data_IF_174184972245
#
_entry.id   IF_174184972245
#
_cell.length_a   1.000
_cell.length_b   1.000
_cell.length_c   1.000
_cell.angle_alpha   90.00
_cell.angle_beta   90.00
_cell.angle_gamma   90.00
#
_symmetry.space_group_name_H-M   'P 1'
#
loop_
_entity.id
_entity.type
_entity.pdbx_description
1 polymer ?
#
# COMPACT_ATOMS: atom_id res chain seq x y z
N UNK A 1 11.15 1.56 25.57
CA UNK A 1 10.07 1.08 24.92
C UNK A 1 9.10 1.69 24.21
N UNK A 2 9.65 3.22 23.77
CA UNK A 2 8.81 3.59 22.71
C UNK A 2 7.88 3.43 21.26
N UNK A 3 9.72 2.76 20.43
CA UNK A 3 9.79 1.86 19.24
C UNK A 3 8.46 0.67 19.24
N UNK A 4 9.25 -0.12 20.53
CA UNK A 4 8.19 -1.44 20.43
C UNK A 4 6.41 -1.44 20.37
N UNK A 5 5.93 -0.22 20.86
CA UNK A 5 4.92 0.03 21.42
C UNK A 5 4.34 0.72 19.76
N UNK A 6 4.77 1.65 19.38
CA UNK A 6 4.55 2.68 17.92
C UNK A 6 5.10 0.96 16.79
N UNK A 7 5.43 0.16 16.70
CA UNK A 7 5.40 -0.98 15.79
C UNK A 7 4.29 -1.86 15.97
N UNK A 8 4.08 -2.28 17.56
CA UNK A 8 2.77 -3.42 17.78
C UNK A 8 1.77 -2.17 17.75
N UNK A 9 1.53 -1.37 17.43
CA UNK A 9 0.30 -0.48 17.41
C UNK A 9 -0.04 -0.39 15.82
N UNK A 10 1.27 -0.19 14.57
CA UNK A 10 1.26 0.12 13.47
C UNK A 10 0.83 -1.15 12.62
N UNK A 11 1.11 -2.43 13.41
CA UNK A 11 0.48 -3.39 12.72
C UNK A 11 -0.55 -3.91 13.37
N UNK A 12 -1.27 -3.81 14.74
CA UNK A 12 -3.08 -3.66 14.66
C UNK A 12 -3.63 -2.83 13.61
N UNK A 13 -3.12 -1.22 13.76
CA UNK A 13 -4.06 -0.64 13.11
C UNK A 13 -4.08 -1.20 11.66
N UNK A 14 -2.60 -1.72 10.99
CA UNK A 14 -2.48 -2.05 9.04
C UNK A 14 -3.32 -3.73 9.68
N UNK A 15 -3.56 -4.30 10.62
CA UNK A 15 -4.51 -5.67 10.82
C UNK A 15 -5.82 -5.31 10.87
N UNK A 16 -6.26 -4.02 11.80
CA UNK A 16 -7.71 -3.76 11.49
C UNK A 16 -8.41 -3.64 10.45
N UNK A 17 -7.27 -2.41 9.03
CA UNK A 17 -7.57 -1.70 8.19
C UNK A 17 -8.15 -3.02 7.26
N UNK A 18 -7.16 -4.09 7.14
CA UNK A 18 -7.13 -5.36 6.32
C UNK A 18 -8.20 -6.13 6.50
N UNK A 19 -8.97 -6.28 7.56
CA UNK A 19 -9.87 -6.54 8.22
C UNK A 19 -11.65 -5.95 8.02
N UNK A 20 -11.49 -4.29 7.96
CA UNK A 20 -11.99 -3.80 7.62
C UNK A 20 -12.76 -3.80 6.14
N UNK A 21 -11.21 -3.54 4.96
CA UNK A 21 -11.42 -3.64 4.00
C UNK A 21 -12.22 -5.23 3.44
N UNK A 22 -11.35 -6.20 4.11
CA UNK A 22 -12.55 -7.34 3.85
C UNK A 22 -13.27 -7.42 4.08
N UNK A 23 -14.03 -6.37 5.52
CA UNK A 23 -15.83 -6.84 5.60
C UNK A 23 -16.13 -6.17 4.55
N UNK A 24 -15.77 -4.57 4.20
CA UNK A 24 -16.75 -3.64 3.22
C UNK A 24 -16.13 -4.03 2.06
N UNK A 25 -15.10 -5.42 1.30
CA UNK A 25 -15.10 -6.50 0.38
C UNK A 25 -16.42 -6.88 0.28
N UNK A 26 -16.63 -7.53 1.34
CA UNK A 26 -17.97 -8.48 1.05
C UNK A 26 -19.04 -8.14 1.62
N UNK A 27 -19.55 -6.85 2.16
CA UNK A 27 -20.38 -6.10 1.91
C UNK A 27 -20.83 -5.21 0.11
N UNK A 28 -19.38 -4.85 0.04
CA UNK A 28 -19.82 -3.89 -1.66
C UNK A 28 -19.52 -5.26 -2.67
N UNK A 29 -19.50 -6.43 -2.35
CA UNK A 29 -19.61 -7.15 -3.53
C UNK A 29 -20.94 -7.26 -4.31
N UNK A 30 -22.04 -7.01 -3.81
CA UNK A 30 -23.08 -6.40 -4.43
C UNK A 30 -23.68 -5.18 -4.74
N UNK A 31 -22.62 -4.37 -4.43
CA UNK A 31 -23.14 -2.84 -4.55
C UNK A 31 -22.65 -2.02 -5.79
N UNK A 32 -23.35 -0.93 -5.34
CA UNK A 32 -23.24 -0.18 -6.62
C UNK A 32 -21.48 -0.42 -7.63
N UNK A 33 -21.39 0.01 -9.10
CA UNK A 33 -19.84 0.13 -9.59
C UNK A 33 -19.05 1.03 -9.15
N UNK A 34 -19.47 2.39 -8.41
CA UNK A 34 -18.61 3.00 -7.67
C UNK A 34 -18.09 2.94 -6.72
N UNK A 35 -18.77 2.09 -5.36
CA UNK A 35 -18.22 1.34 -4.63
C UNK A 35 -17.30 0.65 -5.04
N UNK A 36 -17.76 -0.43 -5.79
CA UNK A 36 -16.26 -1.00 -6.05
C UNK A 36 -15.09 -0.67 -6.48
N UNK A 37 -15.17 0.28 -6.99
CA UNK A 37 -13.94 1.46 -7.91
C UNK A 37 -13.29 1.63 -6.36
N UNK A 38 -14.39 2.40 -5.47
CA UNK A 38 -13.42 2.94 -4.28
C UNK A 38 -12.89 2.05 -3.38
N UNK A 39 -13.29 0.62 -3.53
CA UNK A 39 -12.63 -0.67 -2.71
C UNK A 39 -11.44 -1.00 -3.23
N UNK A 40 -11.16 -0.90 -4.70
CA UNK A 40 -10.31 -1.08 -5.19
C UNK A 40 -9.25 -0.09 -5.11
N UNK A 41 -9.28 0.89 -5.34
CA UNK A 41 -8.35 2.19 -5.00
C UNK A 41 -7.39 1.98 -3.73
N UNK A 42 -8.87 1.51 -2.48
CA UNK A 42 -8.48 2.23 -0.96
C UNK A 42 -7.46 0.19 -0.74
N UNK A 43 -7.98 -0.88 -1.45
CA UNK A 43 -7.05 -1.91 -1.58
C UNK A 43 -5.72 -1.70 -2.18
N UNK A 44 -5.92 -1.28 -3.25
CA UNK A 44 -3.95 -0.97 -3.75
C UNK A 44 -3.38 0.25 -2.79
N UNK A 45 -3.77 1.20 -2.02
CA UNK A 45 -3.48 2.40 -1.31
C UNK A 45 -2.95 1.21 -0.18
N UNK A 46 -3.59 0.75 0.27
CA UNK A 46 -3.65 0.02 1.33
C UNK A 46 -1.98 -1.00 1.20
N UNK A 47 -2.12 -1.68 0.40
CA UNK A 47 -1.25 -2.90 -0.39
C UNK A 47 -0.22 -1.98 -0.27
N UNK A 48 0.14 -0.92 -1.09
CA UNK A 48 0.90 -0.38 -1.36
C UNK A 48 1.76 0.41 -0.02
N UNK A 49 1.50 1.10 0.84
CA UNK A 49 1.04 1.49 2.30
C UNK A 49 1.86 0.39 3.25
N UNK A 50 1.41 -0.71 3.32
CA UNK A 50 1.75 -1.94 3.83
C UNK A 50 3.64 -2.81 3.51
N UNK A 51 3.36 -1.92 2.22
CA UNK A 51 4.75 -2.77 0.97
C UNK A 51 5.67 -1.88 1.84
N UNK A 52 5.61 -0.80 2.01
CA UNK A 52 6.81 0.10 1.85
C UNK A 52 7.08 0.37 3.79
N UNK A 53 6.41 0.10 4.49
CA UNK A 53 6.03 -0.11 5.94
C UNK A 53 7.18 -1.41 5.98
N UNK A 54 6.85 -3.03 5.44
CA UNK A 54 7.79 -3.47 5.29
C UNK A 54 9.20 -3.68 4.95
N UNK A 55 9.39 -3.08 4.09
CA UNK A 55 10.57 -2.40 3.13
C UNK A 55 11.74 -1.67 4.41
N UNK A 56 10.62 -0.95 5.22
CA UNK A 56 11.28 0.23 5.98
C UNK A 56 11.34 -0.77 7.39
N UNK A 57 10.56 -1.96 7.95
CA UNK A 57 10.94 -2.78 8.77
C UNK A 57 12.39 -3.85 8.28
N UNK A 58 12.54 -4.47 7.10
CA UNK A 58 13.51 -4.74 6.29
C UNK A 58 14.59 -4.39 7.15
N UNK A 59 14.78 -2.83 6.31
CA UNK A 59 15.81 -2.00 6.23
C UNK A 59 16.75 -1.86 7.84
N UNK A 60 15.27 -1.92 8.57
CA UNK A 60 16.08 -1.59 10.09
C UNK A 60 16.13 -3.04 11.00
N UNK A 61 15.93 -4.20 10.51
CA UNK A 61 16.40 -5.19 10.64
C UNK A 61 17.82 -5.58 10.13
N UNK A 62 17.87 -4.91 9.06
CA UNK A 62 19.36 -5.57 8.34
C UNK A 62 20.62 -4.42 9.28
N UNK A 63 19.63 -3.55 9.45
CA UNK A 63 20.80 -2.31 10.46
C UNK A 63 21.14 -2.70 11.90
N UNK A 64 20.14 -3.27 12.39
CA UNK A 64 20.17 -4.18 13.60
C UNK A 64 21.05 -5.48 13.97
N UNK A 65 20.85 -6.22 12.87
CA UNK A 65 22.47 -7.34 12.41
C UNK A 65 23.59 -6.95 12.20
N UNK A 66 23.47 -5.55 11.40
CA UNK A 66 24.90 -5.32 11.27
C UNK A 66 25.49 -4.32 12.27
N UNK A 67 25.17 -4.11 12.85
CA UNK A 67 25.37 -3.81 14.78
C UNK A 67 25.71 -4.62 15.46
N UNK A 68 25.36 -5.76 15.69
CA UNK A 68 25.71 -6.89 16.43
C UNK A 68 27.08 -7.57 15.69
N UNK A 69 28.06 -7.50 16.48
CA UNK A 69 29.57 -8.34 16.40
C UNK A 69 28.88 -10.12 15.44
N UNK A 70 29.92 -10.27 14.79
CA UNK A 70 29.32 -11.83 14.01
C UNK A 70 29.22 -12.57 15.46
N UNK A 71 28.27 -12.93 15.63
CA UNK A 71 28.07 -13.98 16.65
C UNK A 71 28.33 -14.92 16.43
N UNK A 72 29.49 -15.75 17.19
CA UNK A 72 30.58 -16.56 16.36
C UNK A 72 29.30 -18.02 16.13
N UNK A 73 29.15 -17.92 14.81
CA UNK A 73 28.03 -18.86 14.30
C UNK A 73 29.52 -20.08 14.25
N UNK A 74 29.67 -20.88 15.31
CA UNK A 74 30.01 -22.19 14.91
C UNK A 74 31.43 -22.59 14.18
N UNK A 75 32.59 -21.82 14.71
CA UNK A 75 33.82 -22.47 14.12
C UNK A 75 34.11 -23.90 15.13
N UNK A 76 32.91 -24.86 15.66
CA UNK A 76 33.15 -25.82 16.57
C UNK A 76 32.47 -27.30 15.81
N UNK A 77 33.10 -27.35 14.35
CA UNK A 77 32.63 -28.64 13.62
C UNK A 77 34.00 -29.64 13.93
N UNK A 78 33.86 -30.04 15.14
CA UNK A 78 34.41 -31.52 15.20
C UNK A 78 36.10 -31.30 15.08
N UNK A 79 36.76 -32.23 16.41
CA UNK A 79 37.82 -32.91 16.48
C UNK A 79 37.32 -33.89 16.45
N UNK A 80 37.98 -34.85 15.49
CA UNK A 80 38.15 -36.32 15.24
C UNK A 80 37.97 -37.07 16.64
N UNK A 81 37.87 -38.02 17.37
CA UNK A 81 37.83 -39.20 17.73
C UNK A 81 36.78 -40.21 17.71
N UNK A 82 36.97 -41.25 16.66
CA UNK A 82 36.36 -42.72 18.10
C UNK A 82 37.44 -43.24 18.51
N UNK A 83 36.81 -43.41 19.73
CA UNK A 83 37.86 -43.76 21.05
C UNK A 83 37.60 -45.49 20.49
N UNK A 84 38.67 -46.17 20.17
CA UNK A 84 38.76 -47.67 20.22
C UNK A 84 40.41 -48.36 19.98
N UNK A 85 40.62 -48.48 21.54
CA UNK A 85 41.55 -49.46 21.50
C UNK A 85 43.30 -49.22 21.14
N UNK A 86 43.82 -50.00 22.36
CA UNK A 86 45.59 -50.48 22.20
C UNK A 86 46.57 -50.06 22.02
N UNK A 87 47.58 -49.98 23.41
CA UNK A 87 48.85 -50.87 23.39
C UNK A 87 49.88 -50.17 22.38
N UNK A 88 51.16 -49.30 22.75
CA UNK A 88 51.80 -50.53 22.93
C UNK A 88 53.29 -48.78 23.34
N UNK A 89 54.49 -49.38 23.59
CA UNK A 89 55.31 -48.62 24.66
C UNK A 89 56.65 -47.81 23.56
N UNK A 90 57.24 -47.02 24.65
CA UNK A 90 58.35 -46.53 24.08
C UNK A 90 59.53 -44.97 24.11
N UNK A 91 60.46 -45.25 25.04
CA UNK A 91 61.01 -44.04 25.62
C UNK A 91 61.80 -43.13 25.03
N UNK A 92 62.17 -41.95 25.38
CA UNK A 92 63.55 -41.52 25.34
C UNK A 92 63.16 -39.76 25.22
N UNK A 93 64.04 -39.07 26.08
CA UNK A 93 65.03 -38.21 26.40
C UNK A 93 64.39 -36.54 26.20
N UNK A 94 64.87 -35.60 27.17
CA UNK A 94 65.62 -34.36 26.95
C UNK A 94 65.07 -33.28 27.88
N UNK A 95 65.35 -32.71 28.77
CA UNK A 95 65.49 -31.86 29.36
C UNK A 95 65.80 -30.37 28.83
N UNK A 96 65.37 -29.48 28.99
CA UNK A 96 65.42 -27.88 29.22
C UNK A 96 65.00 -27.19 29.34
N UNK A 97 65.25 -26.23 30.82
CA UNK A 97 64.40 -25.30 31.90
C UNK A 97 64.44 -23.51 30.95
N UNK A 98 63.24 -23.49 31.83
CA UNK A 98 63.60 -22.09 31.84
C UNK A 98 62.81 -21.11 30.49
N UNK A 99 61.41 -20.21 31.38
CA UNK A 99 61.30 -18.70 31.59
C UNK A 99 59.52 -18.48 31.71
N UNK A 100 59.57 -18.18 32.73
CA UNK A 100 58.99 -16.80 33.27
C UNK A 100 57.69 -16.94 33.44
N UNK A 101 56.50 -16.02 34.20
CA UNK A 101 55.45 -15.79 34.22
C UNK A 101 54.79 -15.35 33.52
N UNK A 102 53.49 -14.83 33.04
CA UNK A 102 52.82 -14.20 31.97
C UNK A 102 51.34 -14.56 31.45
N UNK A 103 51.24 -16.26 31.44
CA UNK A 103 50.05 -16.87 30.60
C UNK A 103 48.60 -16.86 31.58
N UNK A 104 48.51 -15.92 32.75
CA UNK A 104 47.09 -16.47 33.37
C UNK A 104 46.46 -15.27 33.96
N UNK A 105 46.26 -13.77 32.86
CA UNK A 105 45.93 -12.62 33.01
C UNK A 105 44.89 -12.09 32.17
N UNK A 106 44.84 -13.16 30.75
CA UNK A 106 44.13 -12.55 29.38
C UNK A 106 42.81 -13.16 29.28
N UNK A 107 42.16 -13.60 30.07
CA UNK A 107 41.19 -14.97 29.86
C UNK A 107 39.78 -14.73 30.32
N UNK A 108 39.44 -13.61 31.32
CA UNK A 108 38.12 -13.12 31.22
C UNK A 108 38.25 -11.59 31.99
N UNK A 109 37.44 -10.95 31.02
CA UNK A 109 36.89 -9.68 31.21
C UNK A 109 35.85 -9.30 29.85
N UNK A 110 35.20 -10.73 29.68
CA UNK A 110 33.46 -10.25 29.10
C UNK A 110 33.02 -9.78 30.15
N UNK A 111 32.58 -8.34 30.57
CA UNK A 111 32.11 -8.08 31.92
C UNK A 111 30.77 -8.46 31.86
N UNK A 112 30.01 -8.64 32.80
CA UNK A 112 28.67 -9.06 32.55
C UNK A 112 27.56 -8.16 32.22
N UNK A 113 28.36 -6.89 32.59
CA UNK A 113 27.84 -6.12 31.49
C UNK A 113 27.52 -5.97 30.11
N UNK A 114 28.65 -6.40 29.57
CA UNK A 114 28.69 -7.10 28.03
C UNK A 114 28.01 -8.17 27.47
N UNK A 115 27.82 -8.89 28.48
CA UNK A 115 26.90 -10.30 28.54
C UNK A 115 25.08 -9.53 28.15
N UNK A 116 24.99 -8.64 29.43
CA UNK A 116 23.42 -7.76 29.58
C UNK A 116 23.14 -7.55 28.03
N UNK A 117 23.95 -6.57 27.84
CA UNK A 117 24.22 -5.44 26.51
C UNK A 117 23.85 -6.55 25.51
N UNK A 118 24.52 -7.53 25.25
CA UNK A 118 23.99 -8.34 23.75
C UNK A 118 22.56 -8.94 24.05
N UNK A 119 22.56 -9.53 25.20
CA UNK A 119 21.03 -10.12 25.62
C UNK A 119 19.76 -9.53 25.30
N UNK A 120 20.08 -8.27 25.60
CA UNK A 120 18.92 -6.98 25.40
C UNK A 120 19.08 -6.88 23.71
N UNK A 121 19.86 -6.77 23.20
CA UNK A 121 19.99 -6.28 21.90
C UNK A 121 19.49 -7.55 20.71
N UNK A 122 20.19 -8.73 21.44
CA UNK A 122 19.32 -9.96 20.89
C UNK A 122 17.93 -10.32 20.70
N UNK A 123 17.27 -9.84 22.00
CA UNK A 123 16.15 -9.86 22.52
C UNK A 123 15.41 -9.18 21.35
N UNK A 124 15.63 -7.41 21.28
CA UNK A 124 15.22 -6.43 20.08
C UNK A 124 14.96 -6.88 18.64
N UNK A 125 16.07 -7.70 18.57
CA UNK A 125 16.63 -8.52 17.28
C UNK A 125 15.45 -9.56 16.62
N UNK A 126 15.02 -10.35 17.44
CA UNK A 126 14.21 -11.47 17.63
C UNK A 126 12.35 -10.85 18.09
N UNK A 127 12.18 -9.44 18.39
CA UNK A 127 11.34 -8.97 18.39
C UNK A 127 10.57 -8.33 16.91
N UNK A 128 11.67 -7.55 16.42
CA UNK A 128 11.82 -7.23 14.93
C UNK A 128 11.37 -7.99 13.73
N UNK A 129 12.19 -9.69 13.96
CA UNK A 129 11.97 -11.03 13.68
C UNK A 129 10.62 -11.32 13.70
N UNK A 130 9.77 -11.29 14.45
CA UNK A 130 8.31 -11.36 14.62
C UNK A 130 7.27 -10.29 13.89
N UNK A 131 7.57 -9.25 14.44
CA UNK A 131 6.90 -8.17 13.74
C UNK A 131 7.20 -8.23 12.00
N UNK A 132 8.26 -8.66 11.88
CA UNK A 132 8.33 -8.59 10.10
C UNK A 132 7.59 -10.01 9.55
N UNK A 133 7.38 -10.60 10.41
CA UNK A 133 6.65 -12.32 10.05
C UNK A 133 5.30 -11.85 9.62
N UNK A 134 4.54 -11.33 11.13
CA UNK A 134 3.02 -10.49 10.66
C UNK A 134 2.86 -9.88 10.04
N UNK A 135 3.39 -8.76 9.02
CA UNK A 135 3.83 -7.75 7.91
C UNK A 135 3.79 -8.35 6.96
N UNK A 136 4.52 -9.43 6.64
CA UNK A 136 4.61 -10.32 5.84
C UNK A 136 3.10 -11.26 5.33
N UNK A 137 2.44 -11.40 6.17
CA UNK A 137 1.43 -12.18 6.31
C UNK A 137 0.32 -11.18 5.36
N UNK A 138 0.16 -10.27 6.55
CA UNK A 138 -0.64 -9.33 6.14
C UNK A 138 -0.74 -8.79 4.44
N UNK A 139 0.82 -8.48 3.87
CA UNK A 139 0.93 -8.69 2.61
C UNK A 139 0.87 -9.43 1.58
N UNK A 140 1.30 -10.74 1.84
CA UNK A 140 0.61 -11.50 1.31
C UNK A 140 -1.09 -11.85 1.16
N UNK A 141 -1.73 -11.14 2.39
CA UNK A 141 -3.22 -11.36 2.06
C UNK A 141 -3.90 -10.07 1.44
N UNK A 142 -3.13 -9.13 1.54
CA UNK A 142 -3.49 -7.76 0.69
C UNK A 142 -2.98 -7.72 -1.17
N UNK A 143 -2.27 -8.70 -0.82
CA UNK A 143 -1.60 -9.41 -2.05
C UNK A 143 -2.37 -9.72 -3.03
N UNK A 144 -3.12 -11.02 -2.83
CA UNK A 144 -3.98 -12.01 -3.00
C UNK A 144 -5.28 -11.48 -3.46
N UNK A 145 -5.98 -10.20 -2.46
CA UNK A 145 -6.72 -9.66 -2.17
C UNK A 145 -6.93 -8.62 -3.56
N UNK A 146 -6.05 -7.76 -4.08
CA UNK A 146 -5.49 -6.85 -5.08
C UNK A 146 -5.77 -7.92 -6.40
N UNK A 147 -4.95 -8.84 -6.60
CA UNK A 147 -5.18 -9.95 -7.68
C UNK A 147 -6.41 -10.07 -8.41
N UNK A 148 -7.17 -10.86 -7.07
CA UNK A 148 -9.02 -11.51 -7.39
C UNK A 148 -9.85 -10.61 -8.17
N UNK A 149 -9.22 -9.17 -8.05
CA UNK A 149 -9.90 -7.73 -8.49
C UNK A 149 -9.93 -7.50 -10.37
N UNK A 150 -8.99 -8.73 -11.27
CA UNK A 150 -8.42 -8.58 -12.43
C UNK A 150 -9.61 -8.15 -13.14
N UNK A 151 -10.69 -9.45 -13.20
CA UNK A 151 -12.11 -9.22 -14.32
C UNK A 151 -12.93 -7.99 -13.79
N UNK A 152 -13.06 -7.44 -13.00
CA UNK A 152 -13.86 -6.61 -12.07
C UNK A 152 -13.52 -5.23 -13.01
N UNK A 153 -12.08 -5.20 -13.21
CA UNK A 153 -11.31 -3.64 -13.26
C UNK A 153 -11.54 -3.22 -15.13
N UNK A 154 -11.23 -4.52 -15.83
CA UNK A 154 -11.15 -3.89 -16.98
C UNK A 154 -12.96 -3.76 -17.30
N UNK A 155 -13.74 -4.48 -16.77
CA UNK A 155 -14.89 -4.07 -17.24
C UNK A 155 -15.49 -2.79 -16.68
N UNK A 156 -14.60 -2.22 -15.60
CA UNK A 156 -14.99 -0.81 -15.09
C UNK A 156 -14.53 0.40 -15.86
N UNK A 157 -12.93 0.16 -16.56
CA UNK A 157 -12.73 1.08 -17.83
C UNK A 157 -13.48 1.06 -18.40
N UNK A 158 -14.13 0.21 -19.43
CA UNK A 158 -14.94 0.40 -20.03
C UNK A 158 -16.24 1.36 -19.63
N UNK A 159 -16.92 1.25 -19.08
CA UNK A 159 -18.03 2.52 -18.58
C UNK A 159 -17.53 3.83 -17.99
N UNK A 160 -16.42 4.14 -17.65
CA UNK A 160 -15.50 5.29 -17.92
C UNK A 160 -15.81 5.90 -18.72
N UNK A 161 -15.61 5.42 -19.80
CA UNK A 161 -15.31 5.13 -21.20
C UNK A 161 -16.51 5.74 -21.46
N UNK A 162 -17.58 4.96 -21.15
CA UNK A 162 -19.28 5.43 -21.88
C UNK A 162 -19.89 6.62 -21.25
N UNK A 163 -19.65 6.85 -19.94
CA UNK A 163 -20.15 7.96 -18.77
C UNK A 163 -18.89 8.97 -19.38
N UNK A 164 -18.30 9.32 -19.62
CA UNK A 164 -17.52 10.46 -20.25
C UNK A 164 -18.24 10.81 -21.91
N UNK A 165 -18.08 9.61 -22.44
CA UNK A 165 -18.78 9.68 -23.80
C UNK A 165 -20.51 10.17 -23.37
N UNK A 166 -21.08 9.82 -23.00
CA UNK A 166 -22.35 9.93 -22.27
C UNK A 166 -22.63 11.55 -22.08
N UNK A 167 -21.45 12.37 -21.40
CA UNK A 167 -21.61 13.77 -20.89
C UNK A 167 -21.10 14.55 -21.82
N UNK A 168 -20.34 14.37 -23.09
CA UNK A 168 -19.99 15.16 -23.74
C UNK A 168 -21.09 14.69 -24.89
N UNK A 169 -21.83 13.74 -25.02
CA UNK A 169 -23.03 13.66 -25.98
C UNK A 169 -24.42 14.65 -25.05
N UNK A 170 -24.52 14.82 -23.88
CA UNK A 170 -25.58 15.59 -22.98
C UNK A 170 -24.99 16.93 -23.61
N UNK A 171 -23.92 17.46 -23.44
CA UNK A 171 -23.57 18.62 -23.73
C UNK A 171 -23.30 19.12 -25.19
N UNK A 172 -23.43 18.20 -26.12
CA UNK A 172 -23.37 18.93 -27.69
C UNK A 172 -25.33 18.67 -28.15
N UNK A 173 -25.84 17.90 -27.25
CA UNK A 173 -27.46 17.85 -26.96
C UNK A 173 -27.96 19.54 -26.70
N UNK A 174 -27.51 19.27 -25.45
CA UNK A 174 -27.80 20.83 -24.30
C UNK A 174 -27.28 22.23 -25.65
N UNK A 175 -26.04 22.46 -26.05
CA UNK A 175 -25.74 22.85 -27.36
C UNK A 175 -27.00 23.26 -28.40
N UNK A 176 -27.06 22.18 -29.02
CA UNK A 176 -28.24 22.20 -30.01
C UNK A 176 -29.65 22.51 -29.93
N UNK A 177 -30.35 22.34 -28.46
CA UNK A 177 -31.15 22.57 -28.32
C UNK A 177 -31.40 24.11 -27.64
N UNK A 178 -30.24 25.13 -27.22
CA UNK A 178 -30.10 26.35 -27.03
C UNK A 178 -30.05 27.01 -28.65
N UNK A 179 -29.27 26.38 -29.17
CA UNK A 179 -28.97 26.66 -30.95
C UNK A 179 -30.57 27.02 -31.45
N UNK A 180 -31.67 25.80 -31.29
CA UNK A 180 -32.77 25.80 -31.94
C UNK A 180 -34.09 26.89 -31.16
N UNK A 181 -33.77 26.76 -29.49
CA UNK A 181 -34.72 27.58 -28.86
C UNK A 181 -34.06 29.48 -29.24
N UNK A 182 -32.96 29.57 -29.64
CA UNK A 182 -32.57 30.91 -30.12
C UNK A 182 -32.91 31.00 -31.66
N UNK A 183 -32.97 30.25 -33.00
CA UNK A 183 -33.65 30.63 -33.81
C UNK A 183 -35.16 30.59 -33.56
N UNK A 184 -36.19 29.56 -33.25
CA UNK A 184 -37.69 29.93 -32.55
C UNK A 184 -37.72 31.45 -32.15
N UNK A 185 -36.77 31.71 -30.88
CA UNK A 185 -37.25 33.01 -30.53
C UNK A 185 -36.92 33.99 -31.68
N UNK A 186 -36.26 34.04 -32.80
CA UNK A 186 -36.24 35.02 -33.92
C UNK A 186 -37.20 34.80 -34.73
N UNK A 187 -37.89 33.47 -35.14
CA UNK A 187 -38.49 33.48 -36.09
C UNK A 187 -39.93 33.99 -35.50
N UNK A 188 -40.07 33.39 -33.90
CA UNK A 188 -41.39 34.10 -33.31
C UNK A 188 -41.78 35.39 -33.36
N UNK A 189 -40.57 35.85 -33.03
CA UNK A 189 -40.20 37.95 -33.15
C UNK A 189 -40.31 38.36 -34.61
N UNK A 190 -40.24 37.90 -35.84
CA UNK A 190 -40.24 37.80 -37.36
C UNK A 190 -41.90 37.99 -37.67
N UNK A 191 -42.45 36.70 -36.81
CA UNK A 191 -44.45 36.50 -37.45
C UNK A 191 -45.16 37.64 -36.31
N UNK A 192 -44.28 37.89 -35.51
CA UNK A 192 -45.04 38.69 -34.70
C UNK A 192 -45.22 40.64 -35.40
N UNK A 193 -43.98 40.41 -35.98
CA UNK A 193 -43.55 42.23 -36.64
C UNK A 193 -44.55 42.08 -37.72
N UNK A 194 -44.33 41.00 -38.64
CA UNK A 194 -45.22 41.13 -40.21
C UNK A 194 -46.83 40.96 -40.00
N UNK A 195 -46.95 39.70 -38.43
CA UNK A 195 -48.82 39.88 -38.28
C UNK A 195 -48.76 41.76 -37.73
N UNK A 196 -48.38 42.46 -36.76
CA UNK A 196 -48.60 43.92 -36.33
C UNK A 196 -48.62 44.33 -37.19
N UNK A 197 -48.01 44.49 -38.78
CA UNK A 197 -47.79 45.48 -39.88
C UNK A 197 -49.12 45.02 -40.43
N UNK A 198 -49.54 44.07 -40.92
CA UNK A 198 -50.73 43.56 -41.08
C UNK A 198 -52.17 44.40 -40.71
N UNK A 199 -51.78 43.73 -39.32
CA UNK A 199 -53.39 44.56 -38.77
C UNK A 199 -53.36 46.14 -38.62
N UNK A 200 -52.35 46.75 -38.43
CA UNK A 200 -52.43 48.31 -39.06
C UNK A 200 -52.65 48.43 -40.90
N UNK A 201 -52.51 47.32 -41.36
CA UNK A 201 -53.10 47.76 -43.01
C UNK A 201 -54.68 47.79 -42.66
N UNK A 202 -55.10 46.69 -42.04
CA UNK A 202 -56.17 46.53 -42.32
C UNK A 202 -57.20 47.32 -41.45
N UNK A 203 -56.66 48.19 -40.09
CA UNK A 203 -57.37 49.13 -39.39
C UNK A 203 -57.33 50.35 -40.35
N UNK A 204 -56.38 50.82 -41.24
CA UNK A 204 -56.25 52.07 -41.80
C UNK A 204 -57.24 52.06 -43.34
N UNK A 205 -57.50 50.74 -43.66
CA UNK A 205 -58.36 50.49 -44.75
C UNK A 205 -60.18 50.45 -44.00
N UNK A 206 -60.26 50.08 -42.77
CA UNK A 206 -61.50 50.03 -42.16
C UNK A 206 -61.54 51.73 -41.96
N UNK A 207 -61.16 52.21 -41.18
CA UNK A 207 -60.69 53.84 -40.78
C UNK A 207 -61.05 54.46 -42.21
N UNK A 208 -60.70 54.17 -43.10
CA UNK A 208 -60.78 55.18 -44.59
C UNK A 208 -62.19 54.44 -45.20
N UNK A 209 -62.32 53.62 -45.14
CA UNK A 209 -63.69 52.95 -45.10
C UNK A 209 -64.97 53.49 -44.80
N UNK A 210 -64.96 53.91 -43.56
CA UNK A 210 -65.88 54.15 -42.64
C UNK A 210 -66.23 55.80 -42.69
N UNK A 211 -64.74 56.58 -42.61
CA UNK A 211 -65.01 57.91 -43.17
C UNK A 211 -65.59 58.59 -44.76
N UNK A 212 -65.85 57.32 -45.28
CA UNK A 212 -66.18 57.18 -47.12
C UNK A 212 -68.04 57.27 -47.19
#
# INVERSE_FOLDING_TARGET
MTGHFIQQQTNKVITSTSQLIKQLSDIISGSSRQDRLHLTRLKTELSESVQRYGDLQKKIAERSRALLPPAQTDKNKSPQTPSTEQMEEGPLFGEAVGSEGGAQAFLSEISEEDVEALRQREEALLHIERDMLDVSQIMKDLASMVHEQGDTIDSIEDYIQTTSSNVESANQELAKANQYQRQLRKRKCYLLVAGGIVLIVLIIIIAVSARK
#
